data_IF_872208026615
#
_entry.id   IF_872208026615
#
_cell.length_a   1.000
_cell.length_b   1.000
_cell.length_c   1.000
_cell.angle_alpha   90.00
_cell.angle_beta   90.00
_cell.angle_gamma   90.00
#
_symmetry.space_group_name_H-M   'P 1'
#
loop_
_entity.id
_entity.type
_entity.pdbx_description
1 polymer ?
#
# COMPACT_ATOMS: atom_id res chain seq x y z
N UNK A 1 5.22 6.19 -14.68
CA UNK A 1 5.47 5.32 -13.75
C UNK A 1 4.73 4.19 -13.74
N UNK A 2 4.82 2.65 -13.08
CA UNK A 2 3.75 1.81 -13.20
C UNK A 2 3.43 2.23 -11.39
N UNK A 3 2.15 2.33 -11.21
CA UNK A 3 1.78 2.10 -9.66
C UNK A 3 0.60 1.36 -9.41
N UNK A 4 0.71 0.48 -9.31
CA UNK A 4 -0.43 -0.43 -8.42
C UNK A 4 -1.11 -1.13 -9.91
N UNK A 5 -0.28 -1.67 -10.69
CA UNK A 5 -0.24 -2.07 -12.31
C UNK A 5 -1.33 -1.28 -12.83
N UNK A 6 -1.16 0.12 -13.01
CA UNK A 6 -1.55 1.17 -13.94
C UNK A 6 -0.19 2.39 -13.93
N UNK A 7 -0.31 2.80 -15.38
CA UNK A 7 0.71 3.91 -15.74
C UNK A 7 -0.18 5.08 -15.12
N UNK A 8 0.94 5.89 -14.17
CA UNK A 8 0.53 7.56 -13.74
C UNK A 8 1.35 8.43 -14.82
N UNK A 9 0.81 9.29 -14.86
CA UNK A 9 1.53 10.62 -16.05
C UNK A 9 1.05 11.70 -15.37
N UNK A 10 2.46 12.49 -14.95
CA UNK A 10 2.16 13.91 -14.75
C UNK A 10 2.53 14.95 -15.60
N UNK A 11 1.14 15.12 -16.41
CA UNK A 11 1.41 16.29 -17.39
C UNK A 11 2.36 17.93 -16.77
N UNK A 12 1.62 17.96 -16.00
CA UNK A 12 1.80 19.56 -15.32
C UNK A 12 3.40 19.98 -14.42
N UNK A 13 3.87 18.19 -14.74
CA UNK A 13 4.99 18.39 -13.54
C UNK A 13 6.03 17.84 -14.12
N UNK A 14 7.44 18.53 -14.86
CA UNK A 14 8.58 18.36 -15.62
C UNK A 14 9.33 17.45 -14.82
N UNK A 15 9.42 17.48 -13.70
CA UNK A 15 10.28 16.50 -12.88
C UNK A 15 9.88 14.92 -13.52
N UNK A 16 8.96 14.61 -13.37
CA UNK A 16 7.83 13.33 -13.73
C UNK A 16 8.06 12.69 -14.94
N UNK A 17 8.17 14.08 -16.21
CA UNK A 17 8.15 13.10 -17.21
C UNK A 17 9.16 12.17 -18.05
N UNK A 18 10.15 11.26 -17.56
CA UNK A 18 10.96 10.77 -17.61
C UNK A 18 10.33 9.49 -17.28
N UNK A 19 9.32 9.00 -16.27
CA UNK A 19 8.61 7.76 -16.11
C UNK A 19 8.53 6.57 -17.17
N UNK A 20 9.17 5.53 -16.50
CA UNK A 20 8.60 3.94 -17.60
C UNK A 20 7.13 3.64 -17.60
N UNK A 21 6.58 3.88 -19.29
CA UNK A 21 5.23 3.60 -19.23
C UNK A 21 4.98 1.77 -20.05
N UNK A 22 3.77 1.00 -19.56
CA UNK A 22 3.92 0.11 -19.96
C UNK A 22 2.23 -0.12 -21.18
N UNK A 23 2.56 -0.21 -22.27
CA UNK A 23 1.59 -0.21 -22.95
C UNK A 23 0.07 -1.14 -23.05
N UNK A 24 -0.07 -2.00 -21.85
CA UNK A 24 -0.81 -2.81 -21.82
C UNK A 24 -1.47 -2.17 -20.19
N UNK A 25 -1.42 -0.96 -19.77
CA UNK A 25 -1.59 -1.06 -18.59
C UNK A 25 -2.76 0.45 -18.63
N UNK A 26 -3.63 0.24 -17.77
CA UNK A 26 -5.26 1.88 -17.70
C UNK A 26 -3.95 2.96 -17.13
N UNK A 27 -3.86 4.15 -18.91
CA UNK A 27 -3.67 5.23 -17.77
C UNK A 27 -4.37 6.20 -16.97
N UNK A 28 -3.62 6.71 -15.54
CA UNK A 28 -4.47 8.04 -14.78
C UNK A 28 -3.18 8.83 -15.56
N UNK A 29 -4.41 10.12 -15.77
CA UNK A 29 -3.05 10.89 -15.98
C UNK A 29 -3.48 11.79 -14.74
N UNK A 30 -2.19 13.08 -14.56
CA UNK A 30 -2.76 13.47 -13.34
C UNK A 30 -2.42 15.13 -14.19
N UNK A 31 -3.53 16.05 -13.78
CA UNK A 31 -3.29 17.37 -14.23
C UNK A 31 -3.44 18.10 -13.08
N UNK A 32 -2.90 19.39 -13.23
CA UNK A 32 -3.47 20.76 -11.99
C UNK A 32 -4.12 21.56 -12.63
N UNK A 33 -5.34 21.82 -12.21
CA UNK A 33 -6.28 22.16 -12.09
C UNK A 33 -6.33 23.94 -11.42
N UNK A 34 -7.20 25.24 -11.66
CA UNK A 34 -7.44 26.11 -11.13
C UNK A 34 -8.60 25.82 -9.63
N UNK A 35 -7.93 26.68 -8.67
CA UNK A 35 -9.02 26.82 -7.98
C UNK A 35 -10.63 26.77 -7.72
N UNK A 36 -10.83 27.83 -8.36
CA UNK A 36 -12.08 28.08 -8.80
C UNK A 36 -13.24 26.85 -9.32
N UNK A 37 -12.51 25.34 -9.51
CA UNK A 37 -13.62 24.72 -9.97
C UNK A 37 -14.20 23.38 -8.69
N UNK A 38 -13.48 23.66 -7.37
CA UNK A 38 -13.28 22.55 -6.79
C UNK A 38 -14.35 22.74 -5.37
N UNK A 39 -14.30 23.45 -4.97
CA UNK A 39 -15.12 24.06 -3.94
C UNK A 39 -16.81 23.62 -3.81
N UNK A 40 -17.01 24.13 -5.21
CA UNK A 40 -18.47 24.27 -5.75
C UNK A 40 -18.84 22.79 -5.77
N UNK A 41 -18.49 22.08 -6.15
CA UNK A 41 -18.55 20.96 -6.53
C UNK A 41 -18.78 19.78 -4.98
N UNK A 42 -17.89 19.68 -4.14
CA UNK A 42 -18.01 18.92 -2.91
C UNK A 42 -18.63 19.54 -1.68
N UNK A 43 -19.60 19.35 -1.11
CA UNK A 43 -20.10 20.46 -0.44
C UNK A 43 -19.99 20.02 0.95
N UNK A 44 -20.04 18.82 1.04
CA UNK A 44 -19.87 17.45 2.05
C UNK A 44 -18.28 17.51 2.59
N UNK A 45 -17.56 17.36 4.24
CA UNK A 45 -16.28 17.53 3.78
C UNK A 45 -16.44 16.89 5.78
N UNK A 46 -15.15 16.30 5.79
CA UNK A 46 -15.46 15.53 7.17
C UNK A 46 -14.18 16.92 7.78
N UNK A 47 -14.04 16.74 9.59
CA UNK A 47 -13.65 16.98 9.96
C UNK A 47 -12.14 17.01 9.76
N UNK A 48 -10.81 18.26 9.92
CA UNK A 48 -9.61 17.79 9.97
C UNK A 48 -8.98 16.56 10.68
N UNK A 49 -8.44 15.88 10.23
CA UNK A 49 -7.66 15.01 10.90
C UNK A 49 -5.95 14.47 10.38
N UNK A 50 -5.34 13.74 11.28
CA UNK A 50 -4.08 14.10 11.02
C UNK A 50 -3.58 12.66 9.73
N UNK A 51 -2.89 12.60 8.96
CA UNK A 51 -2.94 11.68 8.16
C UNK A 51 -1.11 12.07 7.76
N UNK A 52 -0.30 10.94 7.65
CA UNK A 52 0.48 11.20 7.21
C UNK A 52 1.18 12.45 7.85
N UNK A 53 1.35 12.69 8.79
CA UNK A 53 2.18 13.84 9.51
C UNK A 53 1.31 15.17 8.81
N UNK A 54 0.34 15.23 8.30
CA UNK A 54 -0.60 16.49 8.13
C UNK A 54 -1.98 16.65 8.25
N UNK A 55 -2.55 17.65 8.65
CA UNK A 55 -3.51 17.55 8.74
C UNK A 55 -4.64 17.69 7.26
N UNK A 56 -5.29 16.65 6.87
CA UNK A 56 -5.80 16.43 5.96
C UNK A 56 -7.69 15.85 6.05
N UNK A 57 -8.35 16.42 5.03
CA UNK A 57 -9.58 16.09 5.22
C UNK A 57 -10.00 15.23 3.93
N UNK A 58 -11.60 14.68 3.95
CA UNK A 58 -11.99 14.27 3.15
C UNK A 58 -13.13 15.10 2.90
N UNK A 59 -13.45 15.61 1.34
CA UNK A 59 -14.50 16.16 0.52
C UNK A 59 -15.03 15.31 -0.60
N UNK A 60 -16.63 15.78 -0.38
CA UNK A 60 -16.99 14.76 -1.30
C UNK A 60 -18.44 15.37 -1.81
N UNK A 61 -19.13 15.21 -3.02
CA UNK A 61 -20.77 15.69 -3.29
C UNK A 61 -21.89 14.86 -2.42
N UNK A 62 -21.67 13.56 -1.90
CA UNK A 62 -22.02 12.37 -1.47
C UNK A 62 -21.54 12.14 -0.26
N UNK A 63 -22.44 11.35 0.53
CA UNK A 63 -21.66 10.71 1.71
C UNK A 63 -21.17 9.37 1.70
N UNK A 64 -19.34 9.32 1.97
CA UNK A 64 -18.69 8.00 1.64
C UNK A 64 -19.06 6.61 1.48
N UNK A 65 -19.88 5.98 2.35
CA UNK A 65 -20.65 5.27 2.54
C UNK A 65 -20.92 4.53 1.52
N UNK A 66 -22.10 5.51 0.63
CA UNK A 66 -22.40 5.34 -0.95
C UNK A 66 -20.77 5.12 -2.07
N UNK A 67 -19.78 5.06 -1.96
CA UNK A 67 -18.76 5.04 -2.60
C UNK A 67 -18.59 3.67 -3.30
N UNK A 68 -18.55 4.00 -4.94
CA UNK A 68 -18.40 2.99 -5.84
C UNK A 68 -17.67 3.87 -6.99
N UNK A 69 -17.84 2.57 -8.20
CA UNK A 69 -16.40 2.60 -9.34
C UNK A 69 -17.04 4.46 -10.07
N UNK A 70 -17.97 4.97 -9.77
CA UNK A 70 -18.30 6.26 -10.10
C UNK A 70 -18.09 7.40 -8.82
N UNK A 71 -17.87 7.48 -8.28
CA UNK A 71 -17.37 8.43 -6.88
C UNK A 71 -16.78 9.51 -7.51
N UNK A 72 -16.79 10.12 -7.43
CA UNK A 72 -15.99 11.44 -7.00
C UNK A 72 -15.68 11.98 -5.91
N UNK A 73 -14.60 12.56 -5.36
CA UNK A 73 -14.24 12.91 -4.06
C UNK A 73 -12.78 13.75 -4.31
N UNK A 74 -12.72 14.01 -3.17
CA UNK A 74 -10.99 15.06 -2.64
C UNK A 74 -10.55 14.37 -1.61
N UNK A 75 -9.16 15.01 -1.50
CA UNK A 75 -8.35 14.62 -0.55
C UNK A 75 -7.90 16.38 -0.21
N UNK A 76 -8.37 16.88 1.07
CA UNK A 76 -7.51 18.20 1.11
C UNK A 76 -6.69 18.24 2.25
N UNK A 77 -5.53 18.38 1.89
CA UNK A 77 -4.16 18.47 2.56
C UNK A 77 -3.45 19.81 3.23
N UNK A 78 -3.66 20.15 4.05
CA UNK A 78 -3.88 21.91 4.44
C UNK A 78 -2.53 22.57 4.63
N UNK A 79 -3.01 23.81 3.55
CA UNK A 79 -2.08 24.38 3.18
C UNK A 79 -0.94 23.56 2.05
N UNK A 80 -1.00 22.45 2.03
CA UNK A 80 0.00 21.72 1.12
C UNK A 80 -0.44 21.45 -0.40
N UNK A 81 -1.99 20.67 -0.90
CA UNK A 81 -2.66 20.72 -2.06
C UNK A 81 -3.75 20.01 -1.95
N UNK A 82 -4.78 19.82 -2.69
CA UNK A 82 -5.74 19.27 -2.76
C UNK A 82 -5.72 18.11 -3.79
N UNK A 83 -6.06 17.07 -3.61
CA UNK A 83 -6.20 16.18 -4.76
C UNK A 83 -7.73 15.34 -4.72
N UNK A 84 -8.24 15.40 -6.16
CA UNK A 84 -8.94 14.75 -6.84
C UNK A 84 -9.44 13.63 -7.39
N UNK A 85 -10.03 12.49 -7.21
CA UNK A 85 -10.64 11.80 -8.29
C UNK A 85 -11.59 12.23 -8.81
N UNK A 86 -11.63 12.22 -10.72
CA UNK A 86 -12.68 12.29 -11.19
C UNK A 86 -13.05 11.15 -11.75
N UNK A 87 -13.74 10.36 -11.34
CA UNK A 87 -14.45 9.04 -11.70
C UNK A 87 -15.03 8.67 -12.82
N UNK A 88 -15.47 9.86 -13.71
CA UNK A 88 -15.88 9.86 -14.97
C UNK A 88 -15.16 9.93 -15.62
N UNK A 89 -13.94 10.98 -16.02
CA UNK A 89 -12.69 11.27 -16.79
C UNK A 89 -11.59 10.06 -16.68
N UNK A 90 -11.71 9.59 -15.09
CA UNK A 90 -10.56 8.50 -14.72
C UNK A 90 -9.33 8.72 -14.54
N UNK A 91 -9.26 10.24 -13.91
CA UNK A 91 -8.29 10.39 -13.79
C UNK A 91 -7.96 11.72 -12.43
N UNK A 92 -7.06 11.99 -12.17
CA UNK A 92 -6.21 12.79 -10.63
C UNK A 92 -6.26 14.29 -11.35
N UNK A 93 -6.67 15.00 -10.04
CA UNK A 93 -6.64 16.62 -10.49
C UNK A 93 -6.25 17.23 -9.19
N UNK A 94 -5.23 18.17 -9.42
CA UNK A 94 -4.53 18.98 -8.02
C UNK A 94 -4.86 20.07 -8.26
N UNK A 95 -5.06 20.62 -7.24
CA UNK A 95 -4.58 21.97 -6.47
C UNK A 95 -3.41 22.44 -5.65
N UNK A 96 -2.78 23.35 -5.60
CA UNK A 96 -1.49 24.16 -4.93
C UNK A 96 -1.53 24.79 -3.98
N UNK A 97 -1.52 24.13 -2.58
CA UNK A 97 -1.29 25.31 -1.40
C UNK A 97 -0.33 26.02 -1.47
N UNK A 98 -0.34 26.99 -0.15
CA UNK A 98 0.92 27.79 -0.46
C UNK A 98 2.29 26.71 0.29
N UNK A 99 2.45 25.75 0.43
CA UNK A 99 3.61 24.69 0.78
C UNK A 99 3.58 24.13 -0.13
N UNK A 100 3.26 24.31 -1.30
CA UNK A 100 3.11 22.58 -2.11
C UNK A 100 4.85 22.56 -2.78
N UNK A 101 5.29 21.15 -2.61
CA UNK A 101 6.58 20.92 -3.29
C UNK A 101 5.80 20.05 -4.59
N UNK A 102 6.64 19.13 -5.89
CA UNK A 102 6.30 18.14 -6.35
C UNK A 102 6.89 16.25 -5.77
N UNK A 103 7.38 16.27 -4.64
CA UNK A 103 7.96 15.68 -4.16
C UNK A 103 6.82 15.46 -3.67
N UNK A 104 6.13 16.69 -2.31
CA UNK A 104 4.31 16.43 -1.99
C UNK A 104 3.24 15.32 -2.80
N UNK A 105 3.79 15.93 -3.89
CA UNK A 105 2.50 15.45 -4.70
C UNK A 105 2.45 14.20 -5.23
N UNK A 106 3.94 13.63 -5.59
CA UNK A 106 4.13 12.44 -5.82
C UNK A 106 3.86 11.46 -4.56
N UNK A 107 4.74 11.90 -3.22
CA UNK A 107 4.19 11.40 -2.30
C UNK A 107 2.90 10.81 -1.92
N UNK A 108 2.11 12.40 -1.89
CA UNK A 108 0.45 11.97 -1.58
C UNK A 108 -0.24 11.02 -2.43
N UNK A 109 0.07 11.11 -3.49
CA UNK A 109 -0.36 10.34 -5.06
C UNK A 109 -0.42 8.95 -4.63
N UNK A 110 0.81 7.85 -4.46
CA UNK A 110 1.53 6.85 -4.59
C UNK A 110 1.18 6.44 -2.73
N UNK A 111 1.32 7.32 -1.57
CA UNK A 111 1.44 7.04 -0.66
C UNK A 111 0.22 6.59 -0.10
N UNK A 112 -0.77 7.37 -0.61
CA UNK A 112 -2.04 7.77 0.25
C UNK A 112 -3.03 7.52 -1.01
N UNK A 113 -3.06 8.80 -1.70
CA UNK A 113 -4.49 8.90 -2.35
C UNK A 113 -4.98 8.32 -3.17
N UNK A 114 -3.73 7.60 -4.08
CA UNK A 114 -4.05 6.18 -5.31
C UNK A 114 -4.49 4.82 -4.65
N UNK A 115 -3.90 4.04 -3.57
CA UNK A 115 -4.48 3.14 -2.78
C UNK A 115 -5.91 3.16 -2.42
N UNK A 116 -6.21 4.64 -2.07
CA UNK A 116 -7.70 4.76 -1.43
C UNK A 116 -8.45 4.94 -2.18
N UNK A 117 -8.22 5.68 -3.63
CA UNK A 117 -9.18 5.18 -4.96
C UNK A 117 -9.34 3.88 -5.14
N UNK A 118 -8.48 3.06 -5.39
CA UNK A 118 -8.46 1.50 -5.41
C UNK A 118 -9.15 0.81 -4.73
N UNK A 119 -9.32 0.74 -3.53
CA UNK A 119 -10.08 0.47 -2.24
C UNK A 119 -11.92 1.14 -2.38
N UNK A 120 -11.71 2.16 -2.18
CA UNK A 120 -13.53 2.53 -2.60
C UNK A 120 -13.94 2.10 -4.12
N UNK A 121 -13.38 2.30 -4.87
CA UNK A 121 -13.85 1.52 -6.13
C UNK A 121 -14.02 0.33 -6.22
N UNK A 122 -13.03 -1.09 -4.67
CA UNK A 122 -13.49 -2.27 -4.55
C UNK A 122 -12.66 -2.61 -6.03
N UNK A 123 -11.79 -1.81 -6.06
CA UNK A 123 -10.45 -2.77 -7.37
C UNK A 123 -9.80 -3.54 -7.14
N UNK A 124 -9.20 -3.32 -5.55
CA UNK A 124 -8.17 -3.83 -4.79
C UNK A 124 -8.52 -3.89 -3.49
N UNK A 125 -7.89 -4.86 -2.47
CA UNK A 125 -7.91 -4.23 -1.38
C UNK A 125 -6.24 -4.23 -0.88
N UNK A 126 -6.12 -3.43 -0.01
CA UNK A 126 -4.82 -2.27 0.28
C UNK A 126 -4.53 -2.90 1.81
N UNK A 127 -3.74 -3.83 2.11
CA UNK A 127 -2.71 -3.74 3.35
C UNK A 127 -1.88 -2.84 3.42
N UNK A 128 -1.59 -2.66 4.83
CA UNK A 128 -0.43 -2.05 5.61
C UNK A 128 0.86 -3.52 5.77
N UNK A 129 1.29 -3.59 4.25
CA UNK A 129 2.62 -4.47 4.69
C UNK A 129 3.97 -4.41 3.82
N UNK A 130 4.64 -4.82 4.49
CA UNK A 130 6.10 -5.22 3.47
C UNK A 130 5.91 -6.76 2.62
N UNK A 131 6.44 -6.38 1.61
CA UNK A 131 6.43 -7.42 0.24
C UNK A 131 7.65 -7.70 -0.55
N UNK A 132 8.40 -8.95 -1.00
CA UNK A 132 9.29 -9.43 -1.47
C UNK A 132 8.97 -10.49 -2.35
N UNK A 133 9.52 -11.09 -2.99
CA UNK A 133 9.41 -12.28 -3.94
C UNK A 133 10.89 -13.11 -3.50
N UNK A 134 10.49 -14.69 -2.80
CA UNK A 134 11.58 -15.88 -2.84
C UNK A 134 11.53 -16.57 -4.06
N UNK A 135 12.40 -16.27 -4.70
CA UNK A 135 12.20 -17.45 -5.89
C UNK A 135 11.06 -17.55 -6.47
N UNK A 136 10.88 -15.84 -6.88
CA UNK A 136 9.65 -15.84 -7.76
C UNK A 136 8.45 -16.08 -7.14
N UNK A 137 8.09 -16.39 -5.66
CA UNK A 137 7.05 -16.56 -4.91
C UNK A 137 6.91 -15.42 -4.04
N UNK A 138 5.68 -14.53 -4.44
CA UNK A 138 5.37 -13.21 -3.08
C UNK A 138 5.24 -13.72 -1.92
N UNK A 139 5.61 -12.83 -0.92
CA UNK A 139 5.42 -13.29 0.41
C UNK A 139 5.17 -11.96 1.27
N UNK A 140 4.15 -11.89 2.15
CA UNK A 140 3.92 -10.54 2.84
C UNK A 140 4.55 -10.97 4.10
N UNK A 141 5.21 -9.49 4.74
CA UNK A 141 5.57 -9.30 5.92
C UNK A 141 4.82 -8.40 6.95
N UNK A 142 3.71 -8.88 7.36
CA UNK A 142 2.61 -8.42 8.53
C UNK A 142 3.42 -8.38 10.10
N UNK A 143 3.22 -7.00 10.81
CA UNK A 143 3.46 -7.23 12.10
C UNK A 143 2.62 -5.72 12.62
N UNK A 144 2.56 -6.07 14.52
CA UNK A 144 2.02 -5.23 14.63
C UNK A 144 3.14 -3.77 14.45
N UNK A 145 2.57 -2.46 15.32
CA UNK A 145 2.98 -1.49 14.48
C UNK A 145 4.39 -1.86 15.52
N UNK A 146 5.83 -1.05 14.70
CA UNK A 146 7.34 -1.09 14.91
C UNK A 146 7.81 -2.57 15.19
N UNK A 147 6.78 -3.42 14.06
CA UNK A 147 7.20 -4.87 14.60
C UNK A 147 8.07 -5.14 13.33
N UNK A 148 8.83 -4.35 12.99
CA UNK A 148 9.94 -4.58 12.12
C UNK A 148 10.13 -4.86 10.60
N UNK A 149 8.44 -4.73 9.58
CA UNK A 149 8.19 -4.82 8.93
C UNK A 149 9.11 -4.55 8.25
N UNK A 150 9.13 -2.71 7.79
CA UNK A 150 10.06 -1.91 7.06
C UNK A 150 11.81 -2.62 7.21
N UNK A 151 12.26 -3.05 7.87
CA UNK A 151 13.66 -3.57 8.44
C UNK A 151 13.90 -5.35 7.76
N UNK A 152 12.66 -5.93 7.80
CA UNK A 152 13.21 -6.63 7.22
C UNK A 152 13.15 -6.83 5.68
N UNK A 153 11.99 -6.15 5.48
CA UNK A 153 11.64 -5.85 3.92
C UNK A 153 12.83 -5.38 3.40
N UNK A 154 13.59 -3.58 4.07
CA UNK A 154 14.92 -4.00 3.33
C UNK A 154 16.29 -4.71 3.94
N UNK A 155 16.43 -5.83 4.56
CA UNK A 155 17.20 -6.90 4.67
C UNK A 155 16.80 -8.24 3.32
N UNK A 156 15.88 -7.84 2.81
CA UNK A 156 15.51 -8.96 1.95
C UNK A 156 15.92 -7.91 0.29
N UNK A 157 15.84 -6.64 0.29
CA UNK A 157 15.79 -5.86 -0.66
C UNK A 157 17.74 -6.05 -0.52
N UNK A 158 18.45 -5.90 0.27
CA UNK A 158 19.87 -5.80 0.59
C UNK A 158 20.18 -7.20 0.13
N UNK A 159 19.68 -7.96 0.02
CA UNK A 159 19.90 -9.65 -0.25
C UNK A 159 19.71 -10.21 -1.59
N UNK A 160 19.09 -8.74 -2.35
CA UNK A 160 19.14 -8.75 -3.96
C UNK A 160 17.56 -9.46 -4.03
N UNK A 161 16.36 -9.65 -3.33
CA UNK A 161 15.09 -9.90 -3.58
C UNK A 161 14.25 -8.86 -4.09
N UNK A 162 13.72 -9.41 -5.36
CA UNK A 162 12.40 -8.43 -6.20
C UNK A 162 11.36 -8.12 -4.82
N UNK A 163 11.41 -6.18 -4.85
CA UNK A 163 10.28 -5.59 -4.15
C UNK A 163 9.05 -5.96 -4.66
N UNK A 164 7.91 -6.08 -4.01
CA UNK A 164 6.68 -5.50 -4.50
C UNK A 164 5.43 -4.52 -4.12
N UNK A 165 6.23 -4.76 -2.49
CA UNK A 165 5.95 -3.01 -1.61
C UNK A 165 6.55 -2.73 -0.16
N UNK A 166 6.65 -1.46 -0.03
CA UNK A 166 6.68 -1.25 1.50
C UNK A 166 5.68 -0.28 1.37
N UNK A 167 5.02 -0.85 3.19
CA UNK A 167 3.73 0.25 3.35
C UNK A 167 2.28 -0.23 2.80
N UNK A 168 2.38 -0.28 1.65
CA UNK A 168 1.53 -0.38 1.19
C UNK A 168 1.16 -1.57 -0.56
N UNK A 169 0.34 -2.95 0.03
CA UNK A 169 0.05 -3.62 -0.56
C UNK A 169 -1.20 -4.12 -1.73
N UNK A 170 -1.40 -4.02 -2.57
CA UNK A 170 -2.75 -4.18 -3.60
C UNK A 170 -2.95 -5.83 -3.40
N UNK A 171 -4.34 -6.24 -3.54
CA UNK A 171 -4.81 -7.71 -3.41
C UNK A 171 -5.97 -7.46 -4.23
N UNK A 172 -5.96 -8.50 -5.51
CA UNK A 172 -6.72 -8.62 -6.35
C UNK A 172 -7.15 -10.06 -6.34
N UNK A 173 -8.45 -10.38 -5.90
CA UNK A 173 -9.21 -11.73 -6.25
C UNK A 173 -9.55 -11.69 -7.90
N UNK A 174 -8.23 -12.67 -8.20
CA UNK A 174 -9.27 -13.69 -9.42
C UNK A 174 -9.69 -14.95 -9.17
N UNK A 175 -10.73 -15.25 -9.20
CA UNK A 175 -11.70 -16.39 -8.91
C UNK A 175 -11.29 -16.65 -7.50
N UNK A 176 -10.71 -18.31 -6.94
CA UNK A 176 -10.26 -18.77 -5.61
C UNK A 176 -8.69 -17.82 -5.33
N UNK A 177 -8.04 -17.79 -6.11
CA UNK A 177 -6.44 -16.91 -6.24
C UNK A 177 -6.53 -15.32 -5.90
N UNK A 178 -5.59 -15.06 -5.11
CA UNK A 178 -5.07 -13.70 -4.77
C UNK A 178 -4.15 -13.40 -5.29
N UNK A 179 -3.93 -12.54 -6.01
CA UNK A 179 -2.62 -11.91 -6.56
C UNK A 179 -2.19 -10.37 -5.81
N UNK A 180 -0.73 -10.93 -5.81
CA UNK A 180 -0.18 -9.22 -5.17
C UNK A 180 0.04 -8.58 -6.45
N UNK A 181 -0.38 -6.98 -5.98
CA UNK A 181 -0.51 -6.41 -7.30
C UNK A 181 0.88 -5.26 -6.66
N UNK A 182 2.05 -5.58 -7.02
CA UNK A 182 3.11 -4.36 -6.86
C UNK A 182 2.72 -2.74 -6.21
N UNK A 183 3.09 -1.82 -5.56
CA UNK A 183 2.80 -0.54 -5.01
C UNK A 183 3.47 0.02 -5.97
N UNK A 184 5.03 0.40 -5.56
CA UNK A 184 6.00 1.56 -6.41
C UNK A 184 7.17 1.34 -5.90
N UNK A 185 7.75 1.50 -7.05
CA UNK A 185 9.73 1.26 -6.69
C UNK A 185 10.10 2.47 -5.84
N UNK A 186 9.92 2.30 -4.39
CA UNK A 186 10.26 2.93 -3.38
C UNK A 186 10.29 2.68 -2.06
N UNK A 187 11.81 2.49 -1.18
CA UNK A 187 11.50 1.97 -0.03
C UNK A 187 11.59 3.18 0.93
N UNK A 188 11.30 2.66 2.00
CA UNK A 188 11.32 4.20 3.38
C UNK A 188 11.75 3.22 4.38
N UNK A 189 12.98 3.11 4.93
CA UNK A 189 12.80 2.27 5.81
C UNK A 189 13.17 3.50 7.17
N UNK A 190 13.12 4.48 7.04
CA UNK A 190 13.49 5.37 8.44
C UNK A 190 12.21 6.71 8.71
N UNK A 191 11.25 6.30 8.04
CA UNK A 191 9.43 7.24 8.17
C UNK A 191 9.33 8.61 8.44
N UNK A 192 10.38 9.01 7.91
CA UNK A 192 10.43 10.34 7.09
C UNK A 192 9.41 10.84 6.47
N UNK A 193 9.00 11.76 6.89
CA UNK A 193 7.21 12.25 6.47
C UNK A 193 7.27 12.96 5.18
N UNK A 194 6.05 12.52 4.56
CA UNK A 194 6.49 13.07 3.24
C UNK A 194 7.78 12.94 1.88
N UNK A 195 8.48 12.07 2.88
CA UNK A 195 9.30 11.16 1.40
C UNK A 195 9.10 9.60 0.47
N UNK A 196 9.17 9.42 -0.23
CA UNK A 196 9.08 8.23 -0.63
C UNK A 196 10.48 7.27 -0.33
N UNK A 197 11.41 7.74 0.18
CA UNK A 197 12.93 7.14 0.70
C UNK A 197 13.58 6.76 -0.54
N UNK A 198 13.86 5.93 -0.78
CA UNK A 198 15.23 5.77 -2.30
C UNK A 198 14.21 4.80 -3.13
N UNK A 199 14.79 4.77 -4.20
CA UNK A 199 14.38 4.01 -5.69
C UNK A 199 14.80 2.74 -5.16
N UNK A 200 13.93 1.70 -5.71
CA UNK A 200 14.81 0.19 -5.80
C UNK A 200 14.23 -0.03 -6.80
N UNK A 201 15.48 -0.35 -7.53
CA UNK A 201 15.81 -0.85 -8.89
C UNK A 201 14.96 -2.89 -9.59
N UNK A 202 15.46 -2.99 -8.76
CA UNK A 202 15.03 -4.85 -8.24
C UNK A 202 13.23 -4.63 -7.84
N UNK A 203 12.74 -4.05 -8.45
CA UNK A 203 10.67 -4.29 -8.21
C UNK A 203 9.91 -4.94 -9.50
N UNK A 204 9.05 -5.79 -8.87
CA UNK A 204 7.86 -6.00 -9.62
C UNK A 204 7.23 -5.37 -10.50
N UNK A 205 7.10 -5.72 -11.56
CA UNK A 205 6.01 -4.93 -12.31
C UNK A 205 4.67 -5.55 -12.80
N UNK A 206 4.61 -7.06 -12.76
CA UNK A 206 3.50 -7.92 -12.77
C UNK A 206 2.35 -8.28 -11.92
N UNK A 207 1.47 -8.68 -11.74
CA UNK A 207 0.35 -9.44 -10.78
C UNK A 207 1.18 -10.84 -11.02
N UNK A 208 1.28 -11.06 -9.66
CA UNK A 208 1.42 -12.46 -9.19
C UNK A 208 0.57 -13.31 -7.88
N UNK A 209 0.41 -14.20 -8.22
CA UNK A 209 -0.22 -15.10 -7.38
C UNK A 209 0.14 -15.07 -5.63
N UNK A 210 -0.51 -14.67 -4.27
CA UNK A 210 0.36 -14.16 -3.46
C UNK A 210 0.40 -15.80 -2.68
N UNK A 211 2.01 -15.87 -2.36
CA UNK A 211 2.10 -17.31 -1.53
C UNK A 211 1.67 -17.83 -0.60
N UNK A 212 2.51 -16.83 0.38
CA UNK A 212 2.62 -16.95 2.08
C UNK A 212 2.38 -15.31 2.49
N UNK A 213 1.67 -15.20 3.66
CA UNK A 213 2.02 -14.00 4.98
C UNK A 213 2.68 -14.72 6.18
N UNK A 214 3.59 -13.84 6.26
CA UNK A 214 4.28 -14.11 7.40
C UNK A 214 4.55 -13.01 8.51
N UNK A 215 3.47 -13.29 9.82
CA UNK A 215 3.16 -12.44 10.76
C UNK A 215 4.51 -12.80 11.65
N UNK A 216 4.95 -11.25 11.99
CA UNK A 216 6.13 -10.71 12.29
C UNK A 216 5.87 -10.87 14.08
N UNK A 217 6.20 -11.35 15.10
CA UNK A 217 6.09 -11.17 16.08
C UNK A 217 7.42 -11.06 16.81
N UNK A 218 7.49 -9.93 17.85
CA UNK A 218 8.85 -10.14 18.58
C UNK A 218 8.80 -10.58 19.49
N UNK A 219 10.20 -11.36 19.84
CA UNK A 219 10.68 -12.30 21.58
C UNK A 219 11.61 -11.52 21.69
N UNK A 220 12.27 -12.06 22.84
CA UNK A 220 13.26 -12.18 23.66
C UNK A 220 14.25 -12.30 23.26
N UNK A 221 15.41 -11.40 22.92
CA UNK A 221 16.84 -10.98 22.43
C UNK A 221 17.75 -12.61 21.85
N UNK A 222 17.58 -13.54 22.65
CA UNK A 222 17.93 -15.19 23.20
C UNK A 222 16.77 -15.79 22.90
N UNK A 223 15.52 -15.91 22.36
CA UNK A 223 15.01 -16.77 21.88
C UNK A 223 15.23 -17.37 20.22
N UNK A 224 15.14 -18.51 20.27
CA UNK A 224 15.29 -19.40 18.85
C UNK A 224 13.70 -18.52 17.65
N UNK A 225 14.71 -18.61 16.65
CA UNK A 225 13.69 -17.97 14.99
C UNK A 225 12.62 -19.18 15.13
N UNK A 226 11.02 -19.24 15.38
CA UNK A 226 10.23 -20.26 15.02
C UNK A 226 9.60 -20.36 14.16
N UNK A 227 9.20 -21.05 13.40
CA UNK A 227 8.29 -20.81 12.35
C UNK A 227 7.05 -21.62 12.44
N UNK A 228 5.89 -21.20 12.81
CA UNK A 228 4.17 -22.24 12.82
C UNK A 228 3.33 -21.52 11.94
N UNK A 229 2.66 -22.71 11.17
CA UNK A 229 1.43 -22.40 10.82
C UNK A 229 0.54 -22.00 11.48
N UNK A 230 -0.18 -20.72 11.43
CA UNK A 230 -1.35 -20.26 11.89
C UNK A 230 -3.03 -21.07 11.30
N UNK A 231 -4.00 -21.42 12.21
CA UNK A 231 -5.04 -22.28 11.68
C UNK A 231 -6.25 -21.02 12.30
N UNK A 232 -7.30 -21.54 11.57
CA UNK A 232 -8.11 -20.71 11.75
C UNK A 232 -8.59 -19.53 11.50
N UNK A 233 -9.10 -18.98 12.97
CA UNK A 233 -9.50 -17.42 13.46
C UNK A 233 -7.93 -16.84 13.22
N UNK A 234 -6.89 -17.46 14.04
CA UNK A 234 -5.26 -16.76 13.97
C UNK A 234 -4.95 -16.54 13.15
N UNK A 235 -5.09 -17.07 11.54
CA UNK A 235 -5.00 -16.45 10.21
C UNK A 235 -5.88 -14.93 10.52
N UNK A 236 -6.77 -14.92 10.51
CA UNK A 236 -7.12 -13.45 10.69
C UNK A 236 -6.66 -12.19 11.17
N UNK A 237 -6.39 -12.67 12.19
CA UNK A 237 -4.96 -11.71 13.03
C UNK A 237 -3.78 -10.83 12.32
N UNK A 238 -3.40 -11.76 11.24
CA UNK A 238 -2.46 -11.43 10.18
C UNK A 238 -3.06 -10.40 9.19
N UNK A 239 -3.98 -10.42 8.99
CA UNK A 239 -4.88 -9.26 7.96
C UNK A 239 -5.69 -7.90 8.79
N UNK A 240 -6.38 -8.03 9.70
CA UNK A 240 -6.70 -7.41 10.68
C UNK A 240 -6.16 -6.31 11.14
N UNK A 241 -4.88 -6.29 11.46
CA UNK A 241 -4.52 -5.01 12.31
C UNK A 241 -3.58 -4.00 11.16
N UNK A 242 -4.23 -4.15 10.05
CA UNK A 242 -3.30 -3.68 8.83
C UNK A 242 -3.98 -2.67 7.92
N UNK A 243 -5.27 -2.26 7.96
CA UNK A 243 -5.97 -1.30 7.54
C UNK A 243 -5.31 -0.22 7.01
N UNK A 244 -4.88 0.36 5.87
CA UNK A 244 -4.58 1.33 5.06
C UNK A 244 -5.06 2.50 5.17
N UNK A 245 -6.60 2.57 5.29
CA UNK A 245 -7.35 3.52 5.98
C UNK A 245 -8.58 2.82 6.16
N UNK A 246 -8.84 3.47 7.93
CA UNK A 246 -10.07 2.97 8.65
C UNK A 246 -11.49 3.65 8.29
N UNK A 247 -12.19 2.84 7.04
CA UNK A 247 -13.85 3.20 6.72
C UNK A 247 -14.35 2.58 7.39
N UNK A 248 -15.05 2.98 8.19
CA UNK A 248 -16.26 2.21 9.12
C UNK A 248 -17.14 1.52 8.43
N UNK A 249 -17.59 1.83 7.30
CA UNK A 249 -18.42 1.62 6.64
C UNK A 249 -18.16 0.16 5.23
N UNK A 250 -16.59 -0.10 5.48
CA UNK A 250 -15.95 -1.11 4.74
C UNK A 250 -15.52 -2.37 5.22
N UNK A 251 -15.89 -2.31 6.73
CA UNK A 251 -15.39 -2.89 7.91
C UNK A 251 -16.09 -4.34 7.60
N UNK A 252 -16.86 -4.62 6.97
CA UNK A 252 -17.70 -5.83 6.99
C UNK A 252 -17.30 -6.95 5.69
N UNK A 253 -17.08 -6.30 4.37
CA UNK A 253 -17.02 -6.72 3.72
C UNK A 253 -15.35 -6.82 3.35
N UNK A 254 -14.49 -6.24 4.08
CA UNK A 254 -12.61 -6.51 4.03
C UNK A 254 -12.86 -7.52 5.26
N UNK A 255 -13.74 -7.54 5.86
CA UNK A 255 -13.73 -8.65 7.13
C UNK A 255 -13.86 -10.24 6.17
N UNK A 256 -14.99 -10.27 5.66
CA UNK A 256 -15.39 -11.01 3.96
C UNK A 256 -14.48 -11.17 3.55
N UNK A 257 -14.12 -10.83 2.88
CA UNK A 257 -12.56 -10.50 1.54
C UNK A 257 -11.44 -11.27 2.60
N UNK A 258 -11.06 -11.20 3.82
CA UNK A 258 -9.62 -11.51 4.30
C UNK A 258 -10.08 -12.90 5.25
N UNK A 259 -11.20 -12.87 5.52
CA UNK A 259 -11.99 -14.23 6.37
C UNK A 259 -11.63 -15.32 4.73
N UNK A 260 -12.28 -15.22 3.87
CA UNK A 260 -12.23 -16.08 2.69
C UNK A 260 -10.78 -16.18 2.40
N UNK A 261 -9.77 -15.22 1.99
CA UNK A 261 -8.72 -15.25 1.99
C UNK A 261 -7.70 -16.06 2.66
N UNK A 262 -8.14 -16.45 4.11
CA UNK A 262 -6.99 -16.65 4.72
C UNK A 262 -7.73 -18.57 4.70
N UNK A 263 -8.71 -19.13 3.78
CA UNK A 263 -8.81 -20.23 3.60
C UNK A 263 -7.47 -20.63 2.89
N UNK A 264 -7.47 -19.88 1.54
CA UNK A 264 -6.57 -19.82 0.43
C UNK A 264 -4.89 -20.10 0.25
N UNK A 265 -4.64 -18.77 1.86
CA UNK A 265 -3.03 -18.44 2.10
C UNK A 265 -2.73 -19.04 3.23
N UNK A 266 -1.32 -19.64 2.78
CA UNK A 266 -0.62 -20.09 4.49
C UNK A 266 -0.45 -18.89 4.73
N UNK A 267 -0.71 -19.09 6.07
CA UNK A 267 -0.10 -17.55 7.62
C UNK A 267 0.49 -18.13 8.33
N UNK A 268 1.97 -17.54 7.92
CA UNK A 268 2.90 -18.60 9.39
C UNK A 268 3.30 -17.19 10.19
N UNK A 269 3.18 -17.70 11.77
CA UNK A 269 3.77 -16.41 12.86
C UNK A 269 5.36 -16.91 12.99
N UNK A 270 6.02 -15.88 13.24
CA UNK A 270 7.66 -15.83 12.98
C UNK A 270 7.86 -15.45 14.03
N UNK A 271 9.00 -16.29 15.30
CA UNK A 271 9.13 -15.55 16.18
C UNK A 271 10.63 -14.76 16.00
N UNK A 272 10.64 -13.25 15.92
CA UNK A 272 11.79 -13.04 15.88
C UNK A 272 12.06 -12.17 17.33
N UNK A 273 13.64 -12.60 17.01
CA UNK A 273 14.31 -12.29 18.43
C UNK A 273 14.63 -10.95 18.10
N UNK A 274 14.46 -9.96 19.00
CA UNK A 274 14.92 -8.28 19.33
C UNK A 274 16.35 -8.29 19.12
N UNK A 275 16.86 -8.64 18.42
CA UNK A 275 18.34 -8.58 18.04
C UNK A 275 18.85 -8.74 16.39
N UNK A 276 19.23 -7.32 16.37
CA UNK A 276 19.47 -7.03 14.66
C UNK A 276 20.21 -7.96 14.41
N UNK A 277 21.36 -8.11 14.74
CA UNK A 277 22.58 -9.48 14.63
C UNK A 277 22.02 -10.62 14.11
N UNK A 278 20.80 -10.89 14.46
CA UNK A 278 20.73 -12.14 14.24
C UNK A 278 19.54 -12.53 12.87
N UNK A 279 19.64 -10.97 12.69
CA UNK A 279 18.37 -10.79 11.67
C UNK A 279 18.92 -11.85 10.65
N UNK A 280 19.94 -12.27 10.08
CA UNK A 280 20.12 -13.80 9.39
C UNK A 280 19.06 -14.66 9.45
N UNK A 281 19.43 -15.17 10.64
CA UNK A 281 18.31 -16.21 10.96
C UNK A 281 17.17 -16.45 10.50
N UNK A 282 16.48 -14.93 10.85
CA UNK A 282 15.45 -14.83 10.74
C UNK A 282 14.74 -14.96 9.32
N UNK A 283 15.49 -14.64 8.15
CA UNK A 283 15.58 -14.22 6.73
C UNK A 283 16.00 -15.71 6.66
N UNK A 284 16.88 -16.72 6.90
CA UNK A 284 17.21 -18.15 6.19
C UNK A 284 16.51 -18.85 6.87
N UNK A 285 14.92 -18.67 7.75
CA UNK A 285 14.25 -19.25 8.83
C UNK A 285 13.23 -19.33 7.20
N UNK A 286 12.87 -17.78 6.53
CA UNK A 286 11.74 -17.87 5.89
C UNK A 286 12.05 -18.09 4.88
N UNK A 287 13.24 -17.69 3.91
CA UNK A 287 13.31 -18.55 2.90
C UNK A 287 13.74 -19.77 2.68
N UNK A 288 13.96 -20.81 3.97
CA UNK A 288 14.03 -21.89 3.53
C UNK A 288 12.12 -22.39 3.82
N UNK A 289 11.15 -21.91 4.71
CA UNK A 289 9.92 -22.33 4.47
C UNK A 289 9.27 -21.40 3.40
N UNK A 290 9.49 -20.79 2.58
CA UNK A 290 9.12 -20.31 1.73
C UNK A 290 9.43 -21.28 0.38
N UNK A 291 10.61 -21.81 0.37
CA UNK A 291 10.98 -22.89 -0.91
C UNK A 291 10.26 -24.33 -0.43
N UNK A 292 10.50 -24.55 1.11
CA UNK A 292 9.42 -25.90 0.91
C UNK A 292 8.35 -26.30 0.86
N UNK A 293 7.41 -25.58 0.80
CA UNK A 293 5.84 -24.77 0.61
C UNK A 293 5.38 -24.72 -0.59
#
# INVERSE_FOLDING_TARGET
>A
MIVFNHNLIFKNEKTFQNDVLHDGLNTIVILKQSDSFLFDTFSLKTSWALMSGQEARYCSAKLFYKADKNFSWALEIKDVLTLIWDAKERKILYTKGSKYTPVQLRYWIFHTFFPIVLELERRYRILHVGSVEIEGKPVLFSAFSFGGKSTLTDYFIQKGHTMLSDDSMAIDKRGDTYYAIASYPFHRPYRELETLGYPVENFATEPKPLHAVYLLEKSEPEVMVEIHELKGIEKFKAFHYTPFVNFSFMKKERFEFFAEMSKHIPVYKVMVPWNLDRLDEVYKAIVVKTTEA
#
